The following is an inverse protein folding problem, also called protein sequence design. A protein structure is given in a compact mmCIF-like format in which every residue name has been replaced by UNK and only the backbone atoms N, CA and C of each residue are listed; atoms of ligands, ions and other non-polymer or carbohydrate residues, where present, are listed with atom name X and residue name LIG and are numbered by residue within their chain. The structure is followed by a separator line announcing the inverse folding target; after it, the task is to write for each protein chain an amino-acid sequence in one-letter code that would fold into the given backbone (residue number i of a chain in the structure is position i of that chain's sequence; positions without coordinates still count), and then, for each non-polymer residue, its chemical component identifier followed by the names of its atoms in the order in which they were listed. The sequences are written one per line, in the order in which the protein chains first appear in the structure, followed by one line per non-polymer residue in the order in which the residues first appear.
data_IF_339185913607
#
_entry.id   IF_339185913607
#
_cell.length_a   1.000
_cell.length_b   1.000
_cell.length_c   1.000
_cell.angle_alpha   90.00
_cell.angle_beta   90.00
_cell.angle_gamma   90.00
#
_symmetry.space_group_name_H-M   'P 1'
#
loop_
_entity.id
_entity.type
_entity.pdbx_description
1 polymer ?
#
# COMPACT_ATOMS: atom_id res chain seq x y z
N UNK A 1 -6.01 25.13 -16.59
CA UNK A 1 -6.10 25.07 -15.21
C UNK A 1 -4.65 24.45 -15.05
N UNK A 2 -3.88 25.28 -13.77
CA UNK A 2 -2.58 24.76 -14.00
C UNK A 2 -3.22 23.77 -12.90
N UNK A 3 -2.46 22.21 -13.29
CA UNK A 3 -2.17 21.34 -12.03
C UNK A 3 -1.84 21.86 -10.84
N UNK A 4 -3.16 22.00 -9.50
CA UNK A 4 -2.61 22.36 -7.69
C UNK A 4 -2.13 21.51 -7.75
N UNK A 5 -0.85 21.75 -7.37
CA UNK A 5 0.77 20.74 -6.54
C UNK A 5 -0.31 21.30 -5.14
N UNK A 6 -0.70 19.71 -5.11
CA UNK A 6 -1.08 19.41 -3.93
C UNK A 6 0.06 19.05 -3.05
N UNK A 7 0.49 19.58 -2.46
CA UNK A 7 1.24 19.43 -1.48
C UNK A 7 1.11 18.83 -0.40
N UNK A 8 2.12 17.49 -0.63
CA UNK A 8 1.77 16.26 0.42
C UNK A 8 2.04 17.11 1.90
N UNK A 9 1.28 16.82 2.44
CA UNK A 9 1.54 17.22 3.68
C UNK A 9 2.23 15.97 5.05
N UNK A 10 2.95 15.16 5.34
CA UNK A 10 3.08 13.97 5.47
C UNK A 10 2.21 13.88 7.23
N UNK A 11 1.53 12.66 7.55
CA UNK A 11 1.46 12.74 8.59
C UNK A 11 2.03 12.22 9.72
N UNK A 12 1.93 13.35 11.21
CA UNK A 12 2.96 13.05 12.27
C UNK A 12 3.65 11.48 12.04
N UNK A 13 3.07 10.50 11.89
CA UNK A 13 3.61 9.09 12.51
C UNK A 13 4.26 8.95 11.29
N UNK A 14 3.90 9.22 9.90
CA UNK A 14 5.06 8.59 8.91
C UNK A 14 6.35 9.69 9.10
N UNK A 15 6.29 10.64 9.56
CA UNK A 15 7.48 11.34 10.35
C UNK A 15 8.02 10.91 10.91
N UNK A 16 7.55 10.65 12.13
CA UNK A 16 7.97 9.78 13.24
C UNK A 16 8.73 8.17 12.63
N UNK A 17 8.22 7.66 11.94
CA UNK A 17 8.32 6.22 11.31
C UNK A 17 10.15 6.04 10.80
N UNK A 18 10.07 7.65 9.57
CA UNK A 18 10.63 8.06 8.99
C UNK A 18 12.22 8.27 9.83
N UNK A 19 12.01 8.86 10.60
CA UNK A 19 12.77 9.36 11.94
C UNK A 19 13.84 7.76 12.42
N UNK A 20 13.02 7.07 12.32
CA UNK A 20 13.66 5.57 12.89
C UNK A 20 14.54 5.40 12.19
N UNK A 21 15.77 4.89 13.06
CA UNK A 21 17.04 4.35 12.49
C UNK A 21 16.87 2.96 11.57
N UNK A 22 17.15 2.82 10.71
CA UNK A 22 16.78 1.69 9.55
C UNK A 22 18.41 1.08 9.82
N UNK A 23 18.76 -0.13 10.16
CA UNK A 23 19.62 -1.04 10.62
C UNK A 23 19.86 -2.48 9.15
N UNK A 24 20.61 -2.11 8.77
CA UNK A 24 20.56 -3.56 8.09
C UNK A 24 20.97 -4.50 8.85
N UNK A 25 21.82 -6.23 8.48
CA UNK A 25 21.97 -7.15 9.40
C UNK A 25 23.16 -7.25 10.06
N UNK A 26 24.07 -6.63 9.48
CA UNK A 26 25.56 -6.13 10.21
C UNK A 26 25.05 -5.02 11.09
N UNK A 27 24.27 -4.62 11.30
CA UNK A 27 23.86 -3.07 12.48
C UNK A 27 24.10 -1.89 12.05
N UNK A 28 24.45 -1.64 11.02
CA UNK A 28 24.92 -0.41 10.34
C UNK A 28 23.80 0.41 10.00
N UNK A 29 24.12 1.51 10.20
CA UNK A 29 22.97 2.15 9.48
C UNK A 29 22.52 2.33 7.90
N UNK A 30 21.05 2.56 7.77
CA UNK A 30 20.78 2.40 6.21
C UNK A 30 20.03 3.65 5.56
N UNK A 31 20.47 3.87 4.26
CA UNK A 31 20.08 5.48 4.25
C UNK A 31 18.06 4.81 4.55
N UNK A 32 17.41 6.02 4.54
CA UNK A 32 16.15 5.94 4.93
C UNK A 32 14.83 6.16 3.56
N UNK A 33 16.01 6.20 2.31
CA UNK A 33 15.41 6.79 1.13
C UNK A 33 14.52 5.37 0.47
N UNK A 34 13.43 5.75 -0.14
CA UNK A 34 12.28 4.72 -0.45
C UNK A 34 12.59 3.76 -1.69
N UNK A 35 13.93 3.43 -1.67
CA UNK A 35 14.47 2.25 -2.70
C UNK A 35 14.56 0.47 -2.81
N UNK A 36 13.14 0.29 -3.03
CA UNK A 36 12.84 -1.10 -3.04
C UNK A 36 14.13 -2.47 -3.92
N UNK A 37 14.21 -1.91 -4.76
CA UNK A 37 15.11 -2.61 -5.26
C UNK A 37 16.94 -2.54 -4.85
N UNK A 38 16.68 -1.71 -3.99
CA UNK A 38 18.20 -1.81 -3.08
C UNK A 38 18.11 -3.18 -2.34
N UNK A 39 19.58 -3.10 -1.81
CA UNK A 39 19.72 -4.78 -1.23
C UNK A 39 19.87 -4.43 -0.11
N UNK A 40 20.21 -2.58 0.55
CA UNK A 40 20.71 -2.35 1.58
C UNK A 40 19.14 -2.15 2.48
N UNK A 41 18.25 -1.87 1.25
CA UNK A 41 16.65 -1.90 2.27
C UNK A 41 15.91 -2.81 2.18
N UNK A 42 16.51 -3.66 1.61
CA UNK A 42 15.92 -5.44 1.42
C UNK A 42 16.32 -6.09 2.68
N UNK A 43 17.78 -5.80 3.13
CA UNK A 43 18.43 -6.40 4.32
C UNK A 43 17.81 -5.60 5.49
N UNK A 44 17.58 -4.27 5.42
CA UNK A 44 17.06 -3.81 6.50
C UNK A 44 15.10 -3.91 7.13
N UNK A 45 14.63 -4.45 6.03
CA UNK A 45 13.50 -5.09 5.68
C UNK A 45 13.33 -6.43 6.25
N UNK A 46 14.18 -7.44 5.87
CA UNK A 46 14.81 -8.90 6.36
C UNK A 46 15.09 -8.58 8.25
N UNK A 47 15.96 -7.82 8.26
CA UNK A 47 16.17 -7.77 9.97
C UNK A 47 14.91 -7.27 10.50
N UNK A 48 14.34 -6.15 10.23
CA UNK A 48 12.58 -6.12 11.02
C UNK A 48 11.69 -6.94 11.31
N UNK A 49 11.53 -8.10 9.94
CA UNK A 49 10.99 -9.35 10.04
C UNK A 49 11.25 -10.32 11.08
N UNK A 50 12.82 -10.50 11.27
CA UNK A 50 14.25 -11.04 12.20
C UNK A 50 13.35 -10.76 13.78
N UNK A 51 13.28 -9.66 14.07
CA UNK A 51 13.48 -9.03 15.10
C UNK A 51 12.20 -9.30 15.36
N UNK A 52 10.72 -9.06 14.49
CA UNK A 52 9.37 -10.06 15.31
C UNK A 52 9.35 -11.08 15.30
N UNK A 53 10.05 -11.72 13.73
CA UNK A 53 10.11 -13.73 14.27
C UNK A 53 10.31 -13.75 15.91
N UNK A 54 11.50 -13.11 16.19
CA UNK A 54 12.19 -13.63 17.82
C UNK A 54 11.21 -13.40 18.59
N UNK A 55 10.73 -11.87 18.93
CA UNK A 55 9.64 -11.26 19.77
C UNK A 55 8.63 -12.26 19.76
N UNK A 56 8.05 -12.62 19.07
CA UNK A 56 6.62 -13.35 18.69
C UNK A 56 7.13 -14.72 19.11
N UNK A 57 8.80 -15.44 18.91
CA UNK A 57 8.80 -17.21 19.32
C UNK A 57 8.87 -16.98 20.83
N UNK A 58 9.77 -16.08 21.44
CA UNK A 58 9.57 -15.33 22.64
C UNK A 58 8.29 -15.23 23.72
N UNK A 59 7.26 -14.93 23.01
CA UNK A 59 5.85 -14.51 23.22
C UNK A 59 5.50 -15.70 22.97
N UNK A 60 5.36 -17.02 22.80
CA UNK A 60 5.09 -18.05 22.37
C UNK A 60 5.38 -19.11 23.49
N UNK A 61 7.05 -19.10 23.68
CA UNK A 61 7.76 -19.75 25.03
C UNK A 61 7.00 -19.53 25.78
N UNK A 62 7.07 -18.03 26.12
CA UNK A 62 6.48 -17.61 27.56
C UNK A 62 4.88 -17.97 27.82
N UNK A 63 4.34 -18.02 26.72
CA UNK A 63 2.57 -18.81 26.82
C UNK A 63 3.12 -20.23 26.90
N UNK A 64 3.62 -20.56 26.33
CA UNK A 64 3.80 -22.59 26.24
C UNK A 64 4.04 -22.82 27.85
N UNK A 65 4.86 -21.77 28.52
CA UNK A 65 5.92 -21.73 29.95
C UNK A 65 5.04 -21.66 30.66
N UNK A 66 4.12 -20.51 30.57
CA UNK A 66 3.08 -20.15 31.77
C UNK A 66 1.88 -21.20 32.16
N UNK A 67 1.59 -21.43 30.81
CA UNK A 67 0.48 -22.74 30.94
C UNK A 67 1.01 -24.09 31.54
N UNK A 68 2.36 -24.80 31.09
CA UNK A 68 2.98 -25.62 31.79
C UNK A 68 2.84 -25.52 32.92
N UNK A 69 3.20 -23.98 33.61
CA UNK A 69 3.21 -23.36 35.10
C UNK A 69 1.74 -23.96 35.49
N UNK A 70 0.51 -23.35 34.87
CA UNK A 70 -0.75 -23.04 35.78
C UNK A 70 -1.00 -24.95 35.15
N UNK A 71 -1.13 -25.72 34.53
CA UNK A 71 -1.75 -27.02 34.56
C UNK A 71 -0.81 -27.74 35.45
N UNK A 72 0.71 -27.78 35.36
CA UNK A 72 1.06 -28.55 36.62
C UNK A 72 0.98 -28.37 37.85
N UNK A 73 1.14 -26.71 38.02
CA UNK A 73 0.77 -26.04 39.78
C UNK A 73 -0.73 -26.23 40.32
N UNK A 74 -1.53 -26.44 39.04
CA UNK A 74 -3.19 -26.69 39.83
C UNK A 74 -3.59 -27.85 39.97
N UNK A 75 -2.42 -28.79 40.33
CA UNK A 75 -2.72 -30.03 40.43
C UNK A 75 -2.50 -30.71 41.74
N UNK A 76 -1.44 -29.70 42.15
CA UNK A 76 -1.32 -29.72 43.88
C UNK A 76 -1.97 -28.39 44.71
N UNK A 77 -2.65 -27.66 44.42
CA UNK A 77 -3.03 -26.52 45.19
C UNK A 77 -4.63 -26.39 45.45
N UNK A 78 -5.35 -27.73 45.58
CA UNK A 78 -6.82 -28.13 45.68
C UNK A 78 -7.76 -27.53 46.81
N UNK A 79 -6.57 -27.32 48.20
CA UNK A 79 -7.31 -27.45 48.82
C UNK A 79 -7.12 -25.68 49.84
N UNK A 80 -5.98 -24.91 49.97
CA UNK A 80 -6.06 -23.32 50.89
C UNK A 80 -5.61 -21.88 49.96
N UNK A 81 -5.30 -21.82 48.99
CA UNK A 81 -5.23 -20.75 48.11
C UNK A 81 -6.19 -19.98 47.58
N UNK A 82 -7.47 -20.56 47.72
CA UNK A 82 -8.46 -19.78 46.49
C UNK A 82 -9.07 -18.58 46.66
N UNK A 83 -8.44 -17.48 47.16
CA UNK A 83 -9.14 -16.07 47.29
C UNK A 83 -8.24 -15.12 46.71
N UNK A 84 -6.39 -15.25 46.88
CA UNK A 84 -5.96 -14.46 46.86
C UNK A 84 -4.93 -14.70 45.56
N UNK A 85 -5.25 -15.79 45.01
CA UNK A 85 -4.61 -16.40 43.73
C UNK A 85 -5.60 -15.52 42.32
N UNK A 86 -7.29 -15.51 42.46
CA UNK A 86 -8.29 -15.27 41.71
C UNK A 86 -7.86 -13.99 41.27
N UNK A 87 -7.93 -12.95 42.33
CA UNK A 87 -7.50 -11.26 41.84
C UNK A 87 -6.46 -11.12 40.92
N UNK A 88 -5.21 -11.57 41.27
CA UNK A 88 -4.47 -11.33 40.26
C UNK A 88 -4.22 -11.90 38.76
N UNK A 89 -5.15 -13.14 38.67
CA UNK A 89 -5.27 -14.04 37.57
C UNK A 89 -6.22 -13.16 36.69
N UNK A 90 -7.79 -12.31 37.45
CA UNK A 90 -8.13 -11.63 36.64
C UNK A 90 -7.75 -10.63 36.41
N UNK A 91 -6.77 -9.83 36.99
CA UNK A 91 -6.05 -8.61 36.30
C UNK A 91 -5.32 -8.93 35.24
N UNK A 92 -4.65 -9.96 35.45
CA UNK A 92 -3.43 -9.87 34.40
C UNK A 92 -4.41 -10.29 33.27
N UNK A 93 -5.54 -11.36 33.04
CA UNK A 93 -6.14 -10.97 31.81
C UNK A 93 -6.88 -9.60 31.20
N UNK A 94 -7.31 -9.23 32.47
CA UNK A 94 -7.64 -7.35 32.04
C UNK A 94 -6.63 -6.86 31.08
N UNK A 95 -5.52 -7.03 32.10
CA UNK A 95 -4.33 -6.30 31.19
C UNK A 95 -4.15 -6.80 29.40
N UNK A 96 -4.01 -8.15 29.48
CA UNK A 96 -3.61 -8.74 28.80
C UNK A 96 -4.33 -8.60 27.37
N UNK A 97 -6.24 -8.54 27.78
CA UNK A 97 -6.94 -8.04 27.20
C UNK A 97 -6.94 -6.29 26.49
N UNK A 98 -6.13 -5.79 27.20
CA UNK A 98 -5.86 -4.06 26.96
C UNK A 98 -5.34 -3.99 25.90
N UNK A 99 -3.97 -5.30 25.61
CA UNK A 99 -3.18 -4.74 25.04
C UNK A 99 -3.33 -5.53 23.78
N UNK A 100 -3.89 -6.33 23.40
CA UNK A 100 -4.54 -7.47 22.68
C UNK A 100 -5.49 -6.13 21.77
N UNK A 101 -6.39 -5.47 22.42
CA UNK A 101 -6.90 -4.48 21.57
C UNK A 101 -6.80 -3.15 21.60
N UNK A 102 -5.30 -3.17 22.40
CA UNK A 102 -4.59 -1.69 21.40
C UNK A 102 -4.23 -2.42 20.15
N UNK A 103 -3.60 -3.73 20.26
CA UNK A 103 -2.49 -4.15 19.21
C UNK A 103 -3.43 -4.35 18.31
N UNK A 104 -4.77 -4.94 18.30
CA UNK A 104 -5.34 -5.10 17.16
C UNK A 104 -5.88 -3.72 16.67
N UNK A 105 -5.92 -2.62 17.44
CA UNK A 105 -6.72 -1.09 17.14
C UNK A 105 -5.55 -0.39 16.22
N UNK A 106 -4.21 -0.32 16.44
CA UNK A 106 -3.30 0.39 15.70
C UNK A 106 -3.23 -0.66 14.26
N UNK A 107 -3.37 -2.06 14.86
CA UNK A 107 -2.91 -2.88 13.18
C UNK A 107 -3.92 -2.44 12.55
N UNK A 108 -5.36 -2.31 12.85
CA UNK A 108 -6.37 -1.68 11.80
C UNK A 108 -6.25 -0.25 11.29
N UNK A 109 -6.04 0.79 12.47
CA UNK A 109 -5.58 1.74 11.54
C UNK A 109 -4.19 1.65 10.48
N UNK A 110 -3.53 1.42 10.81
CA UNK A 110 -2.18 1.16 9.88
C UNK A 110 -2.62 0.22 8.31
N UNK A 111 -4.04 -0.22 8.63
CA UNK A 111 -4.31 -1.15 7.43
C UNK A 111 -4.96 -0.16 6.68
N UNK A 112 -5.48 0.27 7.38
CA UNK A 112 -6.28 1.56 6.99
C UNK A 112 -6.21 2.68 6.30
N UNK A 113 -4.67 3.34 6.65
CA UNK A 113 -3.75 4.71 6.10
C UNK A 113 -3.10 3.88 4.97
N UNK A 114 -2.86 2.73 4.73
CA UNK A 114 -2.11 1.92 3.60
C UNK A 114 -3.24 2.08 2.36
N UNK A 115 -4.19 1.77 2.76
CA UNK A 115 -5.32 1.26 1.58
C UNK A 115 -5.36 2.99 1.33
N UNK A 116 -6.23 4.00 2.15
CA UNK A 116 -6.17 5.48 1.70
C UNK A 116 -4.88 5.60 1.21
N UNK A 117 -3.98 5.41 1.02
CA UNK A 117 -2.54 5.63 0.35
C UNK A 117 -2.45 5.61 -1.20
N UNK A 118 -2.60 3.76 -1.17
CA UNK A 118 -3.09 3.00 -2.06
C UNK A 118 -4.26 4.00 -3.08
N UNK A 119 -5.09 3.92 -2.80
CA UNK A 119 -6.08 4.76 -2.99
C UNK A 119 -5.61 5.64 -3.69
N UNK A 120 -4.86 6.82 -3.43
CA UNK A 120 -4.48 7.96 -3.66
C UNK A 120 -3.46 7.94 -4.96
N UNK A 121 -2.44 7.09 -4.63
CA UNK A 121 -2.05 7.10 -5.90
C UNK A 121 -2.21 6.09 -7.10
N UNK A 122 -3.75 5.68 -6.78
CA UNK A 122 -4.34 4.96 -7.85
C UNK A 122 -5.42 6.04 -8.84
N UNK A 123 -5.48 7.09 -7.56
CA UNK A 123 -6.46 8.29 -8.27
C UNK A 123 -4.89 9.35 -8.98
N UNK A 124 -4.22 9.45 -8.55
CA UNK A 124 -3.06 9.90 -9.33
C UNK A 124 -2.36 9.46 -10.78
N UNK A 125 -2.66 8.13 -10.66
CA UNK A 125 -2.34 6.96 -11.73
C UNK A 125 -3.55 7.50 -12.67
N UNK A 126 -4.25 7.29 -12.31
CA UNK A 126 -6.06 7.79 -13.54
C UNK A 126 -5.89 9.30 -14.31
N UNK A 127 -5.52 10.13 -12.95
CA UNK A 127 -5.55 11.85 -13.68
C UNK A 127 -4.21 11.96 -14.34
N UNK A 128 -2.93 11.23 -14.34
CA UNK A 128 -2.07 10.83 -15.30
C UNK A 128 -1.94 10.47 -16.90
N UNK A 129 -3.36 9.28 -16.25
CA UNK A 129 -3.68 8.65 -17.59
C UNK A 129 -4.67 9.72 -18.34
N UNK A 130 -5.68 10.52 -17.99
CA UNK A 130 -6.00 11.21 -18.44
C UNK A 130 -5.54 12.55 -18.76
N UNK A 131 -4.44 12.93 -18.38
CA UNK A 131 -3.70 14.35 -18.79
C UNK A 131 -2.85 13.93 -20.42
N UNK A 132 -2.70 12.55 -20.28
CA UNK A 132 -1.71 11.85 -21.32
C UNK A 132 -2.76 11.48 -22.23
N UNK A 133 -3.67 11.08 -22.20
CA UNK A 133 -4.93 10.79 -23.54
C UNK A 133 -5.46 12.31 -23.48
N UNK A 134 -5.61 13.07 -22.90
CA UNK A 134 -5.88 14.50 -23.51
C UNK A 134 -5.05 15.15 -24.09
N UNK A 135 -3.41 14.68 -24.21
CA UNK A 135 -2.34 15.37 -25.16
C UNK A 135 -2.69 14.67 -26.28
N UNK A 136 -2.70 13.59 -26.31
CA UNK A 136 -2.67 12.95 -27.47
C UNK A 136 -4.11 12.83 -28.70
N UNK A 137 -5.53 13.47 -27.62
CA UNK A 137 -6.73 13.81 -28.21
C UNK A 137 -6.37 15.18 -28.87
N UNK A 138 -5.27 15.69 -28.20
CA UNK A 138 -5.90 17.31 -28.72
C UNK A 138 -4.36 17.80 -29.37
N UNK A 139 -3.47 16.73 -29.88
CA UNK A 139 -2.24 16.92 -31.17
C UNK A 139 -2.60 15.95 -32.05
N UNK A 140 -3.73 14.82 -32.19
CA UNK A 140 -4.28 14.34 -33.21
C UNK A 140 -5.17 15.11 -33.74
N UNK A 141 -6.56 15.55 -33.16
CA UNK A 141 -7.32 17.00 -33.41
C UNK A 141 -6.68 18.06 -34.04
N UNK A 142 -5.46 18.46 -33.67
CA UNK A 142 -4.52 19.86 -34.42
C UNK A 142 -4.06 19.13 -35.20
N UNK A 143 -3.49 18.29 -35.20
CA UNK A 143 -2.98 17.53 -36.99
C UNK A 143 -3.62 17.56 -37.97
N UNK A 144 -4.85 16.89 -37.53
CA UNK A 144 -5.95 16.63 -38.31
C UNK A 144 -6.81 18.00 -38.86
N UNK A 145 -6.70 18.68 -38.43
CA UNK A 145 -7.67 20.49 -38.58
C UNK A 145 -6.83 20.61 -39.65
N UNK A 146 -5.29 21.17 -39.24
CA UNK A 146 -4.71 21.84 -39.72
C UNK A 146 -4.22 21.62 -40.94
N UNK A 147 -4.29 20.22 -41.31
CA UNK A 147 -3.84 19.32 -42.73
C UNK A 147 -5.24 19.81 -43.01
N UNK A 148 -6.22 19.79 -42.67
CA UNK A 148 -7.77 19.32 -43.83
C UNK A 148 -8.27 21.09 -43.81
N UNK A 149 -7.59 21.93 -42.76
CA UNK A 149 -7.88 23.36 -43.34
C UNK A 149 -7.39 24.16 -44.20
N UNK A 150 -6.02 23.83 -43.47
CA UNK A 150 -4.75 24.11 -44.39
C UNK A 150 -4.87 23.65 -45.86
N UNK A 151 -4.65 22.62 -46.48
CA UNK A 151 -5.30 22.18 -47.78
C UNK A 151 -6.75 23.06 -48.76
N UNK A 152 -7.66 22.88 -47.53
CA UNK A 152 -8.77 23.56 -48.17
C UNK A 152 -8.52 25.28 -48.48
N UNK A 153 -8.26 26.15 -47.40
CA UNK A 153 -7.73 27.10 -47.72
C UNK A 153 -7.00 27.46 -48.76
N UNK A 154 -5.91 26.80 -48.50
CA UNK A 154 -4.60 27.00 -49.65
C UNK A 154 -5.38 26.60 -50.88
N UNK A 155 -5.89 25.41 -51.48
CA UNK A 155 -6.68 25.19 -52.68
C UNK A 155 -7.49 27.05 -53.09
N UNK A 156 -8.58 27.06 -52.57
CA UNK A 156 -8.85 28.45 -52.58
C UNK A 156 -8.15 29.47 -53.06
N UNK A 157 -7.36 29.81 -51.44
CA UNK A 157 -6.78 31.19 -51.83
C UNK A 157 -5.94 31.38 -53.41
N UNK A 158 -4.96 29.76 -53.63
CA UNK A 158 -4.39 29.69 -54.74
C UNK A 158 -5.33 29.96 -56.29
N UNK A 159 -6.16 30.04 -56.31
CA UNK A 159 -7.54 30.21 -57.33
C UNK A 159 -7.87 31.56 -57.04
N UNK A 160 -7.93 32.00 -55.92
CA UNK A 160 -8.00 33.48 -55.94
C UNK A 160 -6.68 34.20 -56.47
N UNK A 161 -5.39 34.07 -56.18
CA UNK A 161 -4.37 34.75 -56.39
C UNK A 161 -3.19 34.14 -57.35
N UNK A 162 -4.10 33.47 -58.09
CA UNK A 162 -3.58 33.01 -59.57
C UNK A 162 -3.08 33.80 -60.43
N UNK A 163 -3.51 35.38 -60.64
CA UNK A 163 -3.03 36.36 -61.44
C UNK A 163 -2.23 37.29 -60.36
N UNK A 164 -1.47 37.41 -59.41
CA UNK A 164 -1.03 38.00 -58.79
C UNK A 164 0.42 37.34 -57.63
N UNK A 165 1.30 37.32 -58.21
CA UNK A 165 2.89 36.58 -58.12
C UNK A 165 2.73 36.66 -56.80
N UNK A 166 3.18 37.83 -56.39
CA UNK A 166 3.66 38.38 -54.95
C UNK A 166 2.96 37.54 -53.49
N UNK A 167 1.43 37.32 -53.85
CA UNK A 167 0.82 37.06 -52.81
C UNK A 167 1.21 35.32 -52.59
N UNK A 168 1.24 34.36 -54.08
CA UNK A 168 1.82 33.41 -54.22
C UNK A 168 2.98 32.92 -53.37
N UNK A 169 4.02 33.78 -53.18
CA UNK A 169 5.23 33.80 -52.23
C UNK A 169 5.04 33.44 -51.02
N UNK A 170 3.97 34.57 -50.24
CA UNK A 170 3.11 34.72 -48.34
C UNK A 170 2.63 33.17 -48.39
N UNK A 171 2.01 32.65 -49.42
CA UNK A 171 1.09 31.65 -49.33
C UNK A 171 2.44 30.16 -49.32
N UNK A 172 2.76 29.88 -50.08
CA UNK A 172 4.53 29.05 -49.91
C UNK A 172 5.02 28.99 -48.70
N UNK A 173 5.10 30.43 -47.95
CA UNK A 173 5.84 30.42 -46.81
C UNK A 173 5.43 30.39 -45.59
N UNK A 174 3.55 29.68 -45.76
CA UNK A 174 2.43 30.00 -44.77
C UNK A 174 2.43 28.02 -44.59
N UNK A 175 2.66 27.36 -46.14
CA UNK A 175 2.66 26.39 -46.11
C UNK A 175 4.19 25.69 -45.79
N UNK A 176 4.90 26.42 -45.80
CA UNK A 176 6.01 25.75 -45.33
C UNK A 176 6.47 25.80 -43.69
N UNK A 177 5.84 27.03 -43.19
CA UNK A 177 5.61 26.69 -41.57
C UNK A 177 4.52 26.02 -40.91
N UNK A 178 3.23 26.13 -41.77
CA UNK A 178 2.56 24.92 -40.97
C UNK A 178 2.94 23.58 -41.15
N UNK A 179 4.14 23.19 -42.61
CA UNK A 179 4.92 21.89 -42.71
C UNK A 179 6.04 21.54 -41.26
N UNK A 180 6.46 22.91 -41.22
CA UNK A 180 7.45 22.62 -40.46
C UNK A 180 6.58 22.14 -38.64
N UNK A 181 5.62 22.54 -38.32
CA UNK A 181 4.13 22.66 -36.95
C UNK A 181 3.91 21.15 -36.96
N UNK A 182 3.56 20.80 -38.25
CA UNK A 182 3.54 19.47 -38.45
C UNK A 182 4.38 18.26 -38.33
N UNK A 183 5.28 18.53 -38.66
CA UNK A 183 6.46 17.57 -38.22
C UNK A 183 6.95 17.61 -37.11
N UNK A 184 6.79 19.01 -36.15
CA UNK A 184 6.74 19.03 -35.12
C UNK A 184 5.47 18.19 -33.77
N UNK A 185 4.63 18.43 -34.53
CA UNK A 185 3.64 17.83 -33.69
C UNK A 185 3.75 16.33 -34.04
N UNK A 186 3.98 15.56 -35.49
CA UNK A 186 3.97 14.41 -35.31
C UNK A 186 5.59 13.65 -35.20
N UNK A 187 6.12 14.23 -34.59
CA UNK A 187 7.59 13.82 -33.47
C UNK A 187 7.50 14.03 -32.27
N UNK A 188 6.21 14.22 -31.57
CA UNK A 188 5.64 14.23 -30.16
C UNK A 188 5.09 12.12 -30.21
N UNK A 189 5.82 11.71 -29.27
CA UNK A 189 5.65 10.05 -28.94
C UNK A 189 4.40 10.18 -28.95
N UNK A 190 3.79 8.64 -29.47
CA UNK A 190 2.55 8.42 -29.21
C UNK A 190 2.66 7.90 -27.60
N UNK A 191 1.49 8.62 -26.74
CA UNK A 191 0.96 8.53 -25.76
C UNK A 191 0.14 7.14 -25.28
N UNK A 192 -0.79 6.25 -26.29
CA UNK A 192 -0.91 5.05 -26.27
C UNK A 192 -0.51 4.04 -25.32
N UNK A 193 1.27 3.96 -25.70
CA UNK A 193 1.51 2.98 -24.53
C UNK A 193 1.52 3.20 -23.43
N UNK A 194 2.02 4.13 -22.98
CA UNK A 194 2.26 4.59 -21.54
C UNK A 194 0.51 4.58 -20.72
N UNK A 195 -0.19 5.06 -21.58
CA UNK A 195 -1.53 5.25 -20.71
C UNK A 195 -2.36 3.79 -20.62
N UNK A 196 -1.85 2.85 -21.46
CA UNK A 196 -2.15 1.04 -21.21
C UNK A 196 -1.49 1.22 -20.17
N UNK A 197 -0.12 1.10 -20.31
CA UNK A 197 1.14 0.88 -18.84
C UNK A 197 0.07 1.20 -17.27
N UNK A 198 -0.24 2.53 -16.68
CA UNK A 198 -1.22 3.23 -16.10
C UNK A 198 -1.96 2.30 -16.11
N UNK A 199 -3.04 2.46 -16.76
CA UNK A 199 -4.37 1.77 -16.61
C UNK A 199 -4.04 0.40 -16.40
N UNK A 200 -3.42 -0.31 -16.66
CA UNK A 200 -2.86 -1.54 -16.34
C UNK A 200 -2.62 -1.85 -14.80
N UNK A 201 -1.41 -0.79 -14.42
CA UNK A 201 -0.65 -0.67 -13.27
C UNK A 201 -2.14 -0.45 -12.15
N UNK A 202 -2.60 0.32 -12.28
CA UNK A 202 -3.75 1.03 -11.91
C UNK A 202 -4.41 -0.01 -11.59
N UNK A 203 -5.31 -0.85 -12.32
CA UNK A 203 -5.92 -1.92 -11.69
C UNK A 203 -5.49 -2.84 -11.15
N UNK A 204 -4.36 -3.54 -11.79
CA UNK A 204 -3.25 -4.76 -11.17
C UNK A 204 -2.85 -3.79 -9.16
N UNK A 205 -3.25 -2.78 -9.62
CA UNK A 205 -2.33 -2.17 -7.82
C UNK A 205 -3.78 -2.49 -7.04
N UNK A 206 -5.08 -2.00 -7.71
CA UNK A 206 -6.14 -2.17 -6.89
C UNK A 206 -6.44 -3.28 -6.72
N UNK A 207 -6.77 -4.17 -7.69
CA UNK A 207 -7.24 -5.67 -7.15
C UNK A 207 -6.07 -6.39 -6.18
N UNK A 208 -4.86 -6.33 -5.57
CA UNK A 208 -4.28 -6.43 -5.02
C UNK A 208 -3.83 -5.99 -3.73
N UNK A 209 -4.80 -4.82 -3.52
CA UNK A 209 -4.58 -3.74 -2.25
C UNK A 209 -6.07 -4.30 -1.59
N UNK A 210 -7.37 -4.78 -2.80
CA UNK A 210 -8.60 -4.98 -2.21
C UNK A 210 -8.42 -6.56 -1.29
N UNK A 211 -7.65 -7.27 -1.68
CA UNK A 211 -7.66 -8.55 -1.12
C UNK A 211 -6.65 -8.68 0.09
N UNK A 212 -5.51 -7.50 0.19
CA UNK A 212 -4.41 -7.20 1.06
C UNK A 212 -5.31 -7.02 2.56
N UNK A 213 -6.16 -6.08 1.80
CA UNK A 213 -7.15 -5.02 2.87
C UNK A 213 -7.83 -5.59 3.98
N UNK A 214 -8.90 -6.43 2.55
CA UNK A 214 -9.72 -7.73 3.59
C UNK A 214 -9.16 -8.68 4.29
N UNK A 215 -8.16 -9.11 3.69
CA UNK A 215 -7.49 -10.09 4.19
C UNK A 215 -7.02 -9.59 5.82
N UNK A 216 -6.38 -8.42 6.20
CA UNK A 216 -5.84 -7.89 7.04
C UNK A 216 -7.26 -7.89 7.96
N UNK A 217 -8.00 -7.03 7.56
CA UNK A 217 -9.76 -7.06 8.35
C UNK A 217 -9.90 -7.62 8.66
N UNK A 218 -10.45 -9.39 8.16
CA UNK A 218 -10.71 -10.19 8.40
C UNK A 218 -9.84 -11.05 9.60
N UNK A 219 -8.61 -10.93 9.30
CA UNK A 219 -7.57 -11.35 10.82
C UNK A 219 -7.60 -10.14 11.64
N UNK A 220 -7.73 -9.42 11.62
CA UNK A 220 -8.09 -8.37 12.74
C UNK A 220 -9.52 -9.00 13.95
N UNK A 221 -10.84 -9.31 12.89
CA UNK A 221 -12.07 -9.69 13.27
C UNK A 221 -11.65 -10.66 14.07
N UNK A 222 -10.77 -11.49 13.50
CA UNK A 222 -11.13 -13.30 14.02
C UNK A 222 -9.54 -12.74 15.41
N UNK A 223 -8.77 -12.65 15.57
CA UNK A 223 -8.08 -12.35 16.75
C UNK A 223 -9.44 -11.25 17.73
N UNK A 224 -9.77 -10.32 17.29
CA UNK A 224 -11.19 -9.48 18.60
C UNK A 224 -11.98 -11.43 19.01
N UNK A 225 -12.06 -11.55 18.18
CA UNK A 225 -12.99 -12.77 18.50
C UNK A 225 -12.23 -14.16 19.41
N UNK A 226 -11.49 -14.15 19.24
CA UNK A 226 -10.13 -14.91 20.21
C UNK A 226 -10.14 -14.05 21.37
N UNK A 227 -9.30 -12.99 21.05
CA UNK A 227 -9.48 -12.53 22.34
C UNK A 227 -10.50 -12.46 23.52
N UNK A 228 -11.68 -12.17 22.78
CA UNK A 228 -12.80 -12.01 23.69
C UNK A 228 -13.16 -13.85 24.52
N UNK A 229 -12.89 -14.51 23.57
CA UNK A 229 -13.32 -16.20 24.12
C UNK A 229 -12.16 -16.56 25.15
N UNK A 230 -10.88 -16.20 25.09
CA UNK A 230 -10.16 -16.65 25.76
C UNK A 230 -10.49 -15.39 27.30
N UNK A 231 -10.74 -14.05 27.36
CA UNK A 231 -11.45 -13.58 28.41
C UNK A 231 -12.63 -14.28 28.96
N UNK A 232 -13.36 -14.99 28.25
CA UNK A 232 -14.40 -16.14 28.94
C UNK A 232 -13.85 -16.84 29.18
N UNK A 233 -13.14 -17.94 28.24
CA UNK A 233 -12.40 -19.08 29.05
C UNK A 233 -11.75 -18.61 30.43
N UNK A 234 -11.16 -17.70 30.50
CA UNK A 234 -10.54 -17.82 31.64
C UNK A 234 -11.28 -17.12 33.07
N UNK A 235 -12.58 -16.23 32.45
CA UNK A 235 -13.98 -16.50 33.26
C UNK A 235 -14.39 -17.20 33.97
N UNK A 236 -14.43 -18.62 33.30
CA UNK A 236 -15.28 -20.18 33.23
C UNK A 236 -14.61 -21.01 33.52
N UNK A 237 -13.31 -20.39 33.98
CA UNK A 237 -11.95 -21.51 34.42
C UNK A 237 -12.16 -23.11 33.79
N UNK A 238 -12.39 -22.96 32.52
CA UNK A 238 -12.74 -24.27 31.91
C UNK A 238 -11.72 -24.51 31.13
N UNK A 239 -11.28 -25.72 31.49
CA UNK A 239 -9.59 -25.89 30.94
C UNK A 239 -9.69 -26.60 29.25
N UNK A 240 -11.07 -26.99 28.83
CA UNK A 240 -11.11 -27.65 27.57
C UNK A 240 -11.54 -26.46 26.54
N UNK A 241 -11.70 -25.22 26.93
CA UNK A 241 -11.80 -23.53 26.44
C UNK A 241 -10.45 -23.15 26.92
N UNK A 242 -9.48 -23.53 27.48
CA UNK A 242 -8.27 -22.66 27.79
C UNK A 242 -7.81 -23.70 26.40
N UNK A 243 -7.51 -25.08 26.20
CA UNK A 243 -7.01 -25.66 25.51
C UNK A 243 -7.53 -25.19 23.86
N UNK A 244 -8.65 -25.52 23.84
CA UNK A 244 -9.75 -24.88 22.61
C UNK A 244 -8.89 -23.76 21.98
N UNK A 245 -9.02 -22.29 22.70
CA UNK A 245 -8.48 -21.45 22.65
C UNK A 245 -6.86 -20.93 22.40
N UNK A 246 -6.04 -21.78 22.84
CA UNK A 246 -4.41 -21.56 22.70
C UNK A 246 -4.15 -22.09 21.04
N UNK A 247 -5.12 -23.35 20.37
CA UNK A 247 -5.12 -24.06 19.78
C UNK A 247 -5.24 -23.22 18.75
N UNK A 248 -6.23 -22.05 18.63
CA UNK A 248 -6.79 -20.80 17.67
C UNK A 248 -6.00 -20.46 17.58
N UNK A 249 -5.50 -19.51 18.96
CA UNK A 249 -4.72 -18.51 18.78
C UNK A 249 -3.24 -18.68 17.96
N UNK A 250 -2.73 -20.04 18.41
CA UNK A 250 -1.44 -20.09 17.52
C UNK A 250 -1.77 -20.76 16.42
N UNK A 251 -2.98 -21.12 15.39
CA UNK A 251 -3.13 -20.83 14.34
C UNK A 251 -3.66 -19.15 13.96
N UNK A 252 -3.82 -18.76 14.24
CA UNK A 252 -4.33 -17.23 13.68
C UNK A 252 -2.96 -16.13 14.02
N UNK A 253 -2.21 -16.55 14.76
CA UNK A 253 -0.84 -16.11 14.73
C UNK A 253 0.17 -16.64 13.84
N UNK A 254 0.01 -17.94 12.88
CA UNK A 254 0.31 -18.41 12.01
C UNK A 254 -0.34 -17.68 10.74
N UNK A 255 -1.04 -18.19 10.43
CA UNK A 255 -2.08 -16.75 9.41
C UNK A 255 -2.07 -16.22 9.19
N UNK A 256 -1.21 -14.82 10.51
CA UNK A 256 -0.43 -13.19 10.64
C UNK A 256 0.35 -13.41 10.49
N UNK A 257 1.22 -14.22 10.31
CA UNK A 257 2.97 -14.42 9.63
C UNK A 257 2.88 -14.99 8.62
N UNK A 258 2.06 -16.00 7.90
CA UNK A 258 2.07 -16.36 6.84
C UNK A 258 1.48 -15.02 5.69
N UNK A 259 0.85 -14.28 5.92
CA UNK A 259 0.40 -12.93 5.12
C UNK A 259 1.45 -11.83 5.55
N UNK A 260 2.32 -11.67 6.46
CA UNK A 260 3.31 -10.71 6.56
C UNK A 260 3.87 -11.24 5.61
N UNK A 261 4.32 -12.27 6.17
CA UNK A 261 5.52 -13.33 5.29
C UNK A 261 5.46 -12.67 3.37
N UNK A 262 4.21 -13.30 3.20
CA UNK A 262 3.69 -13.36 1.84
C UNK A 262 3.84 -11.35 1.40
N UNK A 263 3.63 -10.97 2.14
CA UNK A 263 3.74 -9.39 1.75
C UNK A 263 5.45 -8.81 1.83
N UNK A 264 5.95 -9.53 3.10
CA UNK A 264 7.33 -9.02 2.67
C UNK A 264 7.76 -9.15 1.12
N UNK A 265 7.46 -10.44 0.92
CA UNK A 265 8.09 -11.35 -0.35
C UNK A 265 7.68 -10.81 -1.44
N UNK A 266 6.60 -10.28 -1.43
CA UNK A 266 6.01 -9.36 -2.95
C UNK A 266 7.03 -8.24 -2.94
N UNK A 267 7.16 -7.07 -1.64
CA UNK A 267 7.96 -6.44 -1.76
C UNK A 267 9.13 -6.20 -2.11
N UNK A 268 9.79 -7.38 -1.91
CA UNK A 268 10.87 -7.79 -2.36
C UNK A 268 11.35 -8.35 -4.10
N UNK A 269 10.29 -8.51 -4.66
CA UNK A 269 10.36 -8.64 -5.92
C UNK A 269 10.38 -7.52 -7.14
#
# INVERSE_FOLDING_TARGET
MPAARVEYVAPWWVVWLHSVPHLGLRLQPVDSTFSPRDESYRESLLFLGLVAAICLGLHLILLAAYLVCVCCCRQDDAVQTKRRSSCCVTWTAVVAGLICCAAVGVGFYGNSETNDGVYQLIYSLDNANHTFSGIDTLVSGTTQKMKVELEQHLARLSEIFAARGDYIQTLKFMQQMAGNILGQLSGLPEWGEVTAELTKLSDQTGYVEYYRWLSYLLLFILDLVLCFIACLGLAKRSRCLLALMLCCGVLALLLSWTSLAADTATAVR
#
